data_IF_491222638970
#
_entry.id   IF_491222638970
#
_cell.length_a   1.000
_cell.length_b   1.000
_cell.length_c   1.000
_cell.angle_alpha   90.00
_cell.angle_beta   90.00
_cell.angle_gamma   90.00
#
_symmetry.space_group_name_H-M   'P 1'
#
loop_
_entity.id
_entity.type
_entity.pdbx_description
1 polymer ?
#
# COMPACT_ATOMS: atom_id res chain seq x y z
N UNK A 1 -6.34 -3.51 0.12
CA UNK A 1 -5.69 -4.98 0.75
C UNK A 1 -5.38 -5.83 -0.63
N UNK A 2 -4.36 -5.93 -1.18
CA UNK A 2 -3.83 -7.03 -2.07
C UNK A 2 -3.01 -8.32 -1.51
N UNK A 3 -2.26 -9.03 -2.48
CA UNK A 3 -1.28 -10.15 -2.12
C UNK A 3 -0.20 -9.34 -3.01
N UNK A 4 0.96 -9.82 -2.59
CA UNK A 4 2.08 -9.76 -3.26
C UNK A 4 3.08 -10.76 -3.70
N UNK A 5 3.43 -10.93 -4.36
CA UNK A 5 4.45 -11.96 -4.68
C UNK A 5 5.73 -11.48 -4.25
N UNK A 6 6.17 -11.45 -3.30
CA UNK A 6 7.98 -11.08 -2.86
C UNK A 6 9.15 -11.47 -3.57
N UNK A 7 9.13 -12.87 -3.52
CA UNK A 7 9.68 -13.93 -3.55
C UNK A 7 9.62 -14.95 -4.46
N UNK A 8 10.41 -16.01 -4.95
CA UNK A 8 10.11 -16.91 -5.67
C UNK A 8 9.16 -18.29 -4.54
N UNK A 9 9.34 -18.11 -3.24
CA UNK A 9 8.77 -18.71 -2.15
C UNK A 9 7.85 -18.35 -0.93
N UNK A 10 7.42 -17.16 -1.66
CA UNK A 10 6.15 -15.90 -0.55
C UNK A 10 5.53 -15.38 -1.12
N UNK A 11 4.03 -14.94 -0.67
CA UNK A 11 3.22 -14.46 -0.84
C UNK A 11 3.22 -13.46 0.58
N UNK A 12 3.32 -12.22 0.15
CA UNK A 12 2.83 -11.69 1.47
C UNK A 12 1.40 -10.99 0.99
N UNK A 13 0.03 -10.84 2.38
CA UNK A 13 -1.10 -9.85 2.13
C UNK A 13 -0.62 -8.66 3.04
N UNK A 14 -1.72 -7.90 2.78
CA UNK A 14 -1.88 -6.65 3.64
C UNK A 14 -3.08 -6.86 3.75
N UNK A 15 -3.75 -6.74 5.14
CA UNK A 15 -4.93 -6.89 5.63
C UNK A 15 -5.06 -6.06 6.82
N UNK A 16 -6.74 -5.73 7.52
CA UNK A 16 -6.96 -5.38 8.27
C UNK A 16 -7.48 -6.19 9.27
N UNK A 17 -7.52 -6.05 10.48
CA UNK A 17 -7.86 -6.84 11.05
C UNK A 17 -8.12 -6.82 13.39
N UNK A 18 -9.22 -7.13 13.35
CA UNK A 18 -9.10 -7.10 15.26
C UNK A 18 -8.23 -7.49 15.87
N UNK A 19 -7.58 -6.65 17.08
CA UNK A 19 -6.83 -7.12 17.54
C UNK A 19 -6.80 -8.33 18.68
N UNK A 20 -6.01 -9.24 18.47
CA UNK A 20 -6.38 -10.47 19.61
C UNK A 20 -7.22 -11.56 19.02
N UNK A 21 -7.54 -11.55 17.93
CA UNK A 21 -8.00 -12.51 16.87
C UNK A 21 -7.23 -13.50 16.93
N UNK A 22 -7.95 -15.03 16.92
CA UNK A 22 -6.90 -16.19 16.43
C UNK A 22 -7.53 -16.69 15.38
N UNK A 23 -8.42 -16.24 14.88
CA UNK A 23 -8.89 -16.24 13.46
C UNK A 23 -7.45 -16.44 12.28
N UNK A 24 -7.39 -17.66 11.58
CA UNK A 24 -6.32 -17.73 10.71
C UNK A 24 -6.85 -17.70 9.45
N UNK A 25 -6.06 -17.38 8.15
CA UNK A 25 -6.54 -17.39 7.05
C UNK A 25 -5.90 -18.48 5.96
N UNK A 26 -6.52 -18.75 5.03
CA UNK A 26 -6.66 -19.07 3.99
C UNK A 26 -5.99 -18.45 3.12
N UNK A 27 -4.69 -18.86 2.30
CA UNK A 27 -5.26 -18.13 1.04
C UNK A 27 -4.91 -18.81 0.06
N UNK A 28 -6.09 -18.73 -1.40
CA UNK A 28 -6.10 -19.85 -2.34
C UNK A 28 -5.54 -18.70 -3.71
N UNK A 29 -5.08 -19.55 -4.69
CA UNK A 29 -4.52 -19.62 -5.52
C UNK A 29 -5.11 -20.54 -6.94
N UNK A 30 -5.82 -19.83 -7.77
CA UNK A 30 -6.56 -20.66 -9.19
C UNK A 30 -5.67 -20.99 -10.13
N UNK A 31 -5.77 -22.63 -9.63
CA UNK A 31 -4.54 -23.01 -11.07
C UNK A 31 -4.86 -23.36 -12.48
N UNK A 32 -7.03 -23.84 -12.22
CA UNK A 32 -7.35 -23.65 -13.47
C UNK A 32 -8.91 -23.58 -12.64
N UNK A 33 -10.03 -23.49 -14.06
CA UNK A 33 -11.37 -22.98 -13.39
C UNK A 33 -11.80 -23.43 -12.19
N UNK A 34 -11.71 -25.05 -11.99
CA UNK A 34 -12.09 -25.60 -11.05
C UNK A 34 -11.36 -26.18 -9.49
N UNK A 35 -10.07 -26.09 -9.44
CA UNK A 35 -8.66 -26.32 -8.76
C UNK A 35 -8.13 -24.93 -7.83
N UNK A 36 -7.88 -25.39 -6.53
CA UNK A 36 -7.00 -23.82 -5.99
C UNK A 36 -6.55 -24.86 -5.07
N UNK A 37 -5.02 -24.01 -5.67
CA UNK A 37 -4.08 -24.45 -4.16
C UNK A 37 -4.09 -23.62 -3.16
N UNK A 38 -4.53 -24.31 -1.84
CA UNK A 38 -4.97 -23.48 -0.88
C UNK A 38 -3.57 -23.87 0.54
N UNK A 39 -3.07 -22.70 0.97
CA UNK A 39 -1.57 -22.42 1.36
C UNK A 39 -2.47 -21.80 2.99
N UNK A 40 -1.59 -22.17 4.13
CA UNK A 40 -1.95 -20.91 5.53
C UNK A 40 -1.62 -19.80 5.40
N UNK A 41 -1.82 -19.04 6.01
CA UNK A 41 -1.36 -17.80 6.09
C UNK A 41 -0.46 -17.65 7.64
N UNK A 42 0.62 -17.46 7.74
CA UNK A 42 1.11 -17.17 8.96
C UNK A 42 0.81 -15.51 9.19
N UNK A 43 0.58 -15.03 10.56
CA UNK A 43 0.51 -14.00 11.18
C UNK A 43 2.07 -13.36 11.37
N UNK A 44 2.62 -12.18 11.12
CA UNK A 44 3.54 -12.18 12.07
C UNK A 44 2.92 -11.91 13.58
N UNK A 45 3.93 -11.16 14.30
CA UNK A 45 3.27 -11.16 15.82
C UNK A 45 2.59 -9.57 15.49
N UNK A 46 1.59 -9.12 16.07
CA UNK A 46 1.84 -7.75 16.39
C UNK A 46 2.21 -7.30 17.96
N UNK A 47 2.82 -6.24 17.98
CA UNK A 47 3.58 -6.16 19.18
C UNK A 47 2.64 -5.98 20.51
N UNK A 48 1.62 -4.93 19.83
CA UNK A 48 0.77 -4.05 21.06
C UNK A 48 -0.48 -3.66 19.99
N UNK A 49 -1.70 -3.98 20.76
CA UNK A 49 -2.72 -3.85 20.04
C UNK A 49 -4.07 -4.00 20.76
N UNK A 50 -4.82 -3.18 21.71
CA UNK A 50 -4.87 -1.42 21.25
C UNK A 50 -3.79 -0.95 21.53
N UNK A 51 -3.40 0.20 20.92
CA UNK A 51 -2.61 1.12 21.73
C UNK A 51 -2.76 1.83 22.95
N UNK A 52 -1.90 2.08 24.12
CA UNK A 52 -2.22 2.70 24.95
C UNK A 52 -3.33 4.14 24.73
N UNK A 53 -2.89 4.66 23.90
CA UNK A 53 -3.43 6.31 23.16
C UNK A 53 -4.87 6.23 22.30
N UNK A 54 -4.88 5.12 21.96
CA UNK A 54 -6.10 4.87 21.33
C UNK A 54 -6.61 2.97 21.41
N UNK A 55 -7.12 3.64 22.57
CA UNK A 55 -7.61 2.20 23.42
C UNK A 55 -8.76 1.56 22.83
N UNK A 56 -9.79 2.18 22.12
CA UNK A 56 -11.03 1.57 21.27
C UNK A 56 -10.39 1.69 20.27
N UNK A 57 -9.82 1.62 19.66
CA UNK A 57 -9.30 1.45 18.12
C UNK A 57 -8.58 -0.16 18.14
N UNK A 58 -9.27 -0.73 18.28
CA UNK A 58 -8.76 -2.50 18.26
C UNK A 58 -9.21 -3.28 16.87
N UNK A 59 -8.95 -2.54 15.78
CA UNK A 59 -8.56 -2.82 14.00
C UNK A 59 -7.58 -2.32 14.22
N UNK A 60 -6.34 -3.73 13.50
CA UNK A 60 -5.14 -2.58 12.79
C UNK A 60 -4.80 -3.51 11.94
N UNK A 61 -3.76 -2.33 11.51
CA UNK A 61 -3.17 -3.21 10.02
C UNK A 61 -2.15 -4.06 10.40
N UNK A 62 -2.33 -5.40 9.28
CA UNK A 62 -1.45 -6.30 9.56
C UNK A 62 -0.86 -6.77 8.38
N UNK A 63 0.03 -7.54 8.43
CA UNK A 63 0.67 -8.88 6.98
C UNK A 63 0.39 -10.11 7.43
N UNK A 64 0.20 -10.90 6.42
CA UNK A 64 0.10 -12.15 6.93
C UNK A 64 1.00 -12.97 5.52
N UNK A 65 1.70 -14.14 5.47
CA UNK A 65 2.57 -14.81 4.80
C UNK A 65 2.30 -16.25 4.09
N UNK A 66 2.14 -16.70 3.32
CA UNK A 66 2.44 -17.96 3.28
C UNK A 66 3.42 -18.48 3.68
N UNK A 67 2.98 -19.69 4.07
CA UNK A 67 3.74 -21.07 4.70
C UNK A 67 4.61 -21.21 3.52
N UNK A 68 5.89 -21.92 3.64
CA UNK A 68 6.75 -22.65 2.83
C UNK A 68 5.57 -23.82 1.94
N UNK A 69 5.41 -24.13 1.12
CA UNK A 69 4.81 -24.67 0.25
C UNK A 69 5.66 -25.36 -1.04
N UNK A 70 5.88 -26.89 -1.78
CA UNK A 70 6.45 -26.80 -2.71
C UNK A 70 6.04 -26.91 -4.28
N UNK A 71 4.59 -27.12 -4.42
CA UNK A 71 3.88 -26.44 -5.58
C UNK A 71 3.39 -24.80 -5.61
N UNK A 72 3.70 -24.56 -4.57
CA UNK A 72 4.15 -22.89 -4.29
C UNK A 72 4.90 -22.14 -5.02
N UNK A 73 5.86 -22.78 -4.51
CA UNK A 73 7.54 -22.49 -4.81
C UNK A 73 7.89 -22.69 -6.31
N UNK A 74 7.34 -24.07 -7.06
CA UNK A 74 7.52 -24.43 -8.52
C UNK A 74 6.48 -23.85 -9.25
N UNK A 75 5.29 -23.39 -8.95
CA UNK A 75 4.34 -22.48 -9.60
C UNK A 75 5.19 -20.94 -9.96
N UNK A 76 5.28 -20.25 -8.16
CA UNK A 76 5.63 -18.72 -8.67
C UNK A 76 7.70 -18.64 -9.41
N UNK A 77 8.16 -19.73 -9.34
CA UNK A 77 9.27 -20.26 -10.16
C UNK A 77 8.87 -20.06 -11.87
N UNK A 78 7.95 -21.29 -11.86
CA UNK A 78 7.49 -21.19 -13.33
C UNK A 78 6.79 -19.53 -14.17
N UNK A 79 6.15 -18.77 -13.19
CA UNK A 79 5.85 -17.85 -13.50
C UNK A 79 6.94 -16.56 -13.62
N UNK A 80 7.59 -17.01 -14.71
CA UNK A 80 8.54 -15.87 -15.10
C UNK A 80 8.48 -14.51 -16.00
N UNK A 81 6.99 -14.08 -16.40
CA UNK A 81 6.64 -13.00 -16.88
C UNK A 81 4.46 -12.19 -16.16
N UNK A 82 4.96 -11.01 -15.84
CA UNK A 82 3.72 -10.24 -15.30
C UNK A 82 2.67 -10.27 -15.96
N UNK A 83 2.65 -11.15 -17.67
CA UNK A 83 1.60 -10.72 -18.19
C UNK A 83 0.27 -11.10 -17.64
N UNK A 84 -0.24 -12.80 -16.72
CA UNK A 84 -1.45 -12.92 -16.24
C UNK A 84 -1.18 -13.81 -15.26
N UNK A 85 -1.16 -12.67 -14.07
CA UNK A 85 -1.51 -13.30 -12.63
C UNK A 85 -2.35 -14.46 -12.47
N UNK A 86 -2.24 -15.72 -11.71
CA UNK A 86 -3.49 -16.49 -11.39
C UNK A 86 -4.83 -15.40 -10.88
N UNK A 87 -5.69 -15.89 -10.43
CA UNK A 87 -6.85 -15.54 -9.75
C UNK A 87 -6.07 -15.74 -8.38
N UNK A 88 -6.65 -14.82 -7.12
CA UNK A 88 -6.08 -15.24 -5.89
C UNK A 88 -7.56 -14.70 -5.06
N UNK A 89 -7.66 -15.71 -3.26
CA UNK A 89 -8.83 -15.45 -2.80
C UNK A 89 -8.19 -16.06 -1.39
N UNK A 90 -9.08 -15.39 -0.48
CA UNK A 90 -8.66 -15.45 0.90
C UNK A 90 -9.69 -15.90 1.65
N UNK A 91 -9.79 -16.59 2.62
CA UNK A 91 -10.58 -17.68 3.62
C UNK A 91 -10.55 -17.46 4.78
N UNK A 92 -11.59 -17.16 5.27
CA UNK A 92 -10.95 -17.22 6.89
C UNK A 92 -10.90 -19.07 7.30
N UNK A 93 -10.41 -19.60 7.80
CA UNK A 93 -10.13 -21.18 8.08
C UNK A 93 -11.44 -21.86 9.39
N UNK A 94 -12.18 -20.82 9.38
CA UNK A 94 -13.48 -21.43 10.47
C UNK A 94 -14.55 -21.03 9.14
N UNK A 95 -14.26 -20.41 8.15
CA UNK A 95 -15.35 -20.25 7.10
C UNK A 95 -14.51 -20.45 5.49
N UNK A 96 -14.13 -21.54 5.33
CA UNK A 96 -13.46 -21.92 4.19
C UNK A 96 -14.37 -22.04 2.84
N UNK A 97 -16.00 -21.91 3.06
CA UNK A 97 -16.62 -21.61 1.51
C UNK A 97 -16.77 -20.21 1.31
N UNK A 98 -16.51 -19.23 1.93
CA UNK A 98 -16.20 -18.15 2.28
C UNK A 98 -15.00 -17.12 1.53
N UNK A 99 -15.19 -17.73 0.17
CA UNK A 99 -13.67 -16.97 -0.76
C UNK A 99 -13.76 -15.82 -1.18
N UNK A 100 -13.32 -14.50 -0.33
CA UNK A 100 -13.16 -13.65 -1.02
C UNK A 100 -11.90 -13.02 -1.64
N UNK A 101 -12.89 -12.37 -3.06
CA UNK A 101 -11.41 -12.27 -4.28
C UNK A 101 -10.26 -11.20 -3.41
N UNK A 102 -8.69 -11.78 -3.87
CA UNK A 102 -7.90 -10.13 -3.58
C UNK A 102 -6.97 -10.55 -4.83
N UNK A 103 -6.59 -8.71 -4.97
CA UNK A 103 -5.70 -9.15 -6.12
C UNK A 103 -4.50 -9.23 -6.06
N UNK A 104 -3.86 -9.79 -7.13
CA UNK A 104 -2.14 -10.68 -6.73
C UNK A 104 -1.62 -9.41 -7.26
N UNK A 105 -0.40 -8.75 -7.12
CA UNK A 105 0.63 -8.31 -7.78
C UNK A 105 1.99 -9.03 -7.69
N UNK A 106 3.20 -8.55 -8.32
CA UNK A 106 3.87 -9.38 -8.40
C UNK A 106 5.30 -8.17 -8.13
N UNK A 107 5.73 -8.52 -7.06
CA UNK A 107 6.06 -7.00 -6.31
C UNK A 107 7.61 -7.82 -6.08
N UNK A 108 8.20 -8.90 -7.20
CA UNK A 108 9.82 -9.16 -6.62
C UNK A 108 10.48 -8.20 -7.55
N UNK A 109 11.64 -7.99 -7.21
CA UNK A 109 12.95 -7.61 -7.32
C UNK A 109 13.26 -8.27 -8.66
N UNK A 110 13.52 -7.42 -9.74
CA UNK A 110 14.38 -8.18 -10.90
C UNK A 110 15.37 -7.30 -11.26
N UNK A 111 16.88 -8.12 -11.00
CA UNK A 111 17.66 -7.38 -10.47
C UNK A 111 18.56 -6.22 -12.05
N UNK A 112 18.07 -7.12 -13.38
CA UNK A 112 18.29 -6.42 -14.41
C UNK A 112 17.31 -5.58 -15.19
N UNK A 113 16.21 -5.53 -15.07
CA UNK A 113 15.27 -4.15 -15.23
C UNK A 113 15.74 -3.37 -14.87
N UNK A 114 15.41 -2.15 -15.84
CA UNK A 114 15.34 -0.84 -15.03
C UNK A 114 13.75 -0.72 -14.80
N UNK A 115 13.93 0.57 -13.67
CA UNK A 115 13.03 0.95 -12.93
C UNK A 115 11.97 1.80 -14.11
N UNK A 116 10.44 1.25 -13.83
CA UNK A 116 10.11 2.63 -14.62
C UNK A 116 9.72 3.90 -14.17
N UNK A 117 9.81 3.71 -12.73
CA UNK A 117 9.70 4.92 -12.47
C UNK A 117 10.87 5.42 -11.62
N UNK A 118 11.33 6.71 -11.66
CA UNK A 118 12.57 7.34 -10.64
C UNK A 118 12.07 7.46 -9.42
N UNK A 119 10.95 8.65 -8.93
CA UNK A 119 11.07 8.82 -7.79
C UNK A 119 9.54 8.74 -8.00
N UNK A 120 8.77 8.17 -6.59
CA UNK A 120 7.66 7.26 -6.90
C UNK A 120 6.81 7.90 -4.85
N UNK A 121 5.57 8.42 -5.25
CA UNK A 121 4.93 8.87 -4.00
C UNK A 121 3.79 8.35 -3.31
N UNK A 122 4.21 7.13 -2.28
CA UNK A 122 3.08 6.79 -1.49
C UNK A 122 2.17 7.77 -0.65
N UNK A 123 0.86 8.48 -1.36
CA UNK A 123 0.16 9.49 -0.28
C UNK A 123 -0.72 8.81 0.19
N UNK A 124 -0.94 9.01 1.30
CA UNK A 124 -1.47 8.91 2.87
C UNK A 124 -3.29 8.96 2.11
N UNK A 125 -4.27 7.65 2.76
CA UNK A 125 -5.40 8.04 2.44
C UNK A 125 -6.20 9.33 2.45
N UNK A 126 -6.24 9.74 1.32
CA UNK A 126 -7.62 11.01 1.39
C UNK A 126 -8.99 10.64 1.90
N UNK A 127 -8.82 11.01 2.98
CA UNK A 127 -10.12 10.80 3.69
C UNK A 127 -11.15 12.27 4.39
N UNK A 128 -12.42 12.52 3.62
CA UNK A 128 -13.11 13.85 4.04
C UNK A 128 -12.44 15.28 3.41
N UNK A 129 -11.75 14.88 2.24
CA UNK A 129 -11.15 16.10 1.62
C UNK A 129 -12.24 16.80 0.97
N UNK A 130 -12.22 17.94 0.92
CA UNK A 130 -12.61 19.02 0.35
C UNK A 130 -12.29 20.35 -0.17
N UNK A 131 -10.63 20.14 0.17
CA UNK A 131 -9.88 21.40 -0.53
C UNK A 131 -9.11 21.22 -1.63
N UNK A 132 -9.73 21.34 -3.06
CA UNK A 132 -8.87 20.53 -3.92
C UNK A 132 -7.69 21.33 -4.44
N UNK A 133 -7.64 22.58 -3.90
CA UNK A 133 -6.15 23.20 -3.97
C UNK A 133 -5.11 22.75 -3.41
N UNK A 134 -5.19 22.38 -2.45
CA UNK A 134 -4.08 21.11 -1.74
C UNK A 134 -3.67 20.08 -2.76
N UNK A 135 -4.66 20.09 -3.68
CA UNK A 135 -4.13 18.73 -4.54
C UNK A 135 -3.04 19.62 -5.70
N UNK A 136 -2.98 20.66 -6.22
CA UNK A 136 -2.24 21.70 -6.92
C UNK A 136 -1.03 21.55 -6.44
N UNK A 137 -1.00 22.27 -5.59
CA UNK A 137 0.06 22.46 -5.05
C UNK A 137 0.79 21.30 -4.32
N UNK A 138 0.37 20.14 -3.96
CA UNK A 138 1.07 19.18 -3.58
C UNK A 138 1.37 18.53 -5.14
N UNK A 139 0.90 17.96 -6.09
CA UNK A 139 1.33 17.44 -7.12
C UNK A 139 1.93 18.40 -8.38
N UNK A 140 2.24 19.57 -8.18
CA UNK A 140 3.17 20.47 -8.72
C UNK A 140 4.47 21.05 -8.25
N UNK A 141 4.35 21.01 -6.70
CA UNK A 141 5.44 20.76 -6.32
C UNK A 141 6.49 19.38 -6.30
N UNK A 142 5.71 18.10 -6.27
CA UNK A 142 5.80 17.01 -6.11
C UNK A 142 6.72 16.47 -7.68
N UNK A 143 6.39 16.67 -8.43
CA UNK A 143 6.59 16.94 -10.11
C UNK A 143 7.92 17.83 -10.08
N UNK A 144 7.63 18.85 -9.29
CA UNK A 144 9.02 20.00 -9.68
C UNK A 144 10.38 19.23 -9.20
N UNK A 145 9.66 18.12 -7.83
CA UNK A 145 10.75 16.98 -6.92
C UNK A 145 11.23 16.06 -7.72
N UNK A 146 11.06 15.62 -8.87
CA UNK A 146 11.37 14.71 -9.89
C UNK A 146 10.28 13.62 -9.92
N UNK A 147 9.26 13.54 -8.89
CA UNK A 147 8.32 12.37 -9.38
C UNK A 147 8.02 11.78 -10.10
N UNK A 148 7.93 10.62 -10.75
CA UNK A 148 7.01 10.04 -11.70
C UNK A 148 6.13 9.57 -11.44
N UNK A 149 5.84 9.13 -10.56
CA UNK A 149 4.58 7.82 -9.77
C UNK A 149 3.63 8.48 -8.70
N UNK A 150 2.68 8.43 -8.64
CA UNK A 150 2.05 8.61 -7.21
C UNK A 150 0.90 7.59 -7.02
N UNK A 151 1.04 7.47 -5.88
CA UNK A 151 -0.09 6.36 -5.30
C UNK A 151 -0.76 6.73 -4.17
N UNK A 152 -2.37 7.03 -4.86
CA UNK A 152 -3.35 7.89 -4.49
C UNK A 152 -4.33 7.29 -3.61
N UNK A 153 -4.89 6.41 -2.49
CA UNK A 153 -5.61 6.41 -1.94
C UNK A 153 -6.50 7.05 -1.44
N UNK A 154 -7.65 6.35 -1.92
CA UNK A 154 -9.32 7.13 -2.02
C UNK A 154 -9.90 6.29 -0.72
N UNK A 155 -10.18 7.13 0.24
CA UNK A 155 -11.78 6.58 0.96
C UNK A 155 -12.54 7.55 0.83
N UNK A 156 -12.73 9.00 1.06
CA UNK A 156 -13.45 9.84 0.73
C UNK A 156 -12.98 10.74 0.46
N UNK A 157 -14.10 11.75 -0.86
CA UNK A 157 -13.40 13.42 -1.29
C UNK A 157 -14.87 14.04 -1.69
N UNK A 158 -14.69 14.73 -2.30
CA UNK A 158 -16.05 16.05 -2.67
C UNK A 158 -15.35 15.68 -4.31
N UNK A 159 -16.75 15.85 -4.97
CA UNK A 159 -16.29 15.68 -6.81
C UNK A 159 -15.32 16.76 -7.54
N UNK A 160 -15.24 17.90 -6.68
CA UNK A 160 -14.46 18.73 -6.99
C UNK A 160 -12.63 18.28 -6.76
N UNK A 161 -12.53 17.73 -5.54
CA UNK A 161 -11.57 17.16 -5.76
C UNK A 161 -10.91 15.81 -6.71
N UNK A 162 -12.21 14.86 -6.75
CA UNK A 162 -11.99 13.78 -7.44
C UNK A 162 -11.68 14.58 -9.32
N UNK A 163 -12.75 15.28 -9.63
CA UNK A 163 -12.38 15.87 -10.63
C UNK A 163 -10.74 16.29 -11.25
N UNK A 164 -10.17 17.05 -10.17
CA UNK A 164 -9.01 17.55 -9.97
C UNK A 164 -7.99 16.48 -10.25
N UNK A 165 -8.16 15.12 -9.51
CA UNK A 165 -7.31 14.20 -9.19
C UNK A 165 -7.07 13.45 -10.64
N UNK A 166 -8.40 13.55 -11.58
CA UNK A 166 -9.04 13.10 -12.96
C UNK A 166 -8.15 13.44 -13.74
N UNK A 167 -7.36 14.89 -13.93
CA UNK A 167 -6.85 15.59 -14.36
C UNK A 167 -5.84 15.08 -13.99
N UNK A 168 -5.00 14.98 -13.36
CA UNK A 168 -4.04 14.93 -13.17
C UNK A 168 -3.36 13.31 -13.51
N UNK A 169 -4.73 12.22 -13.41
CA UNK A 169 -4.43 10.66 -13.83
C UNK A 169 -4.45 10.51 -15.31
N UNK A 170 -5.03 11.73 -15.89
CA UNK A 170 -5.06 11.56 -17.65
C UNK A 170 -3.82 12.51 -18.01
N UNK A 171 -3.22 12.90 -16.79
CA UNK A 171 -1.44 13.52 -17.71
C UNK A 171 -0.64 12.63 -17.55
N UNK A 172 0.35 13.77 -19.03
CA UNK A 172 1.13 12.51 -19.55
C UNK A 172 3.07 13.09 -19.08
N UNK A 173 3.12 13.91 -17.95
CA UNK A 173 3.73 14.20 -17.07
C UNK A 173 3.89 13.42 -15.88
N UNK A 174 3.33 12.57 -15.57
CA UNK A 174 3.06 11.71 -14.05
C UNK A 174 2.30 9.97 -14.30
N UNK A 175 2.54 9.32 -13.91
CA UNK A 175 1.55 8.02 -13.73
C UNK A 175 0.95 8.44 -12.00
N UNK A 176 -0.40 8.43 -12.30
CA UNK A 176 -1.17 7.94 -11.13
C UNK A 176 -1.73 6.80 -10.81
N UNK A 177 -1.80 5.89 -9.82
CA UNK A 177 -3.23 5.11 -10.13
C UNK A 177 -3.74 5.55 -8.24
N UNK A 178 -4.68 5.32 -8.76
CA UNK A 178 -6.00 5.72 -7.51
C UNK A 178 -6.52 4.42 -7.26
N UNK A 179 -5.98 4.26 -5.76
CA UNK A 179 -6.49 2.99 -4.85
C UNK A 179 -7.84 3.39 -4.23
N UNK A 180 -8.79 2.63 -4.69
CA UNK A 180 -9.81 2.77 -3.49
C UNK A 180 -9.57 2.37 -2.40
N UNK A 181 -9.44 2.69 -1.54
CA UNK A 181 -9.22 2.33 0.01
C UNK A 181 -10.61 2.57 0.67
N UNK A 182 -11.98 2.09 0.55
CA UNK A 182 -13.16 1.68 1.62
C UNK A 182 -13.02 1.40 2.74
N UNK A 183 -13.95 1.89 3.65
CA UNK A 183 -14.49 1.39 4.72
C UNK A 183 -14.96 0.11 4.70
N UNK A 184 -14.24 -0.60 5.97
CA UNK A 184 -14.25 -1.63 6.32
C UNK A 184 -15.99 -1.97 6.25
N UNK A 185 -16.07 -3.33 5.79
CA UNK A 185 -17.81 -3.80 6.06
C UNK A 185 -17.85 -3.81 7.24
N UNK A 186 -18.81 -3.32 7.50
CA UNK A 186 -19.99 -2.75 8.59
C UNK A 186 -21.40 -4.45 8.34
N UNK A 187 -21.51 -4.54 9.44
CA UNK A 187 -22.83 -5.20 9.71
C UNK A 187 -24.52 -4.59 10.24
N UNK A 188 -25.10 -4.94 9.20
CA UNK A 188 -26.05 -3.70 9.05
C UNK A 188 -26.84 -3.48 10.63
N UNK A 189 -26.26 -3.78 11.12
CA UNK A 189 -27.09 -3.63 12.39
C UNK A 189 -26.31 -2.65 13.51
N UNK A 190 -27.24 -1.64 13.33
CA UNK A 190 -27.11 -0.21 13.50
C UNK A 190 -26.83 0.19 15.35
N UNK A 191 -25.26 -0.33 15.39
CA UNK A 191 -24.61 -0.07 16.77
C UNK A 191 -23.37 0.48 16.35
N UNK A 192 -22.88 1.78 16.66
CA UNK A 192 -21.68 2.88 16.71
C UNK A 192 -20.32 1.41 17.53
N UNK A 193 -21.07 0.99 18.40
CA UNK A 193 -19.98 0.05 18.98
C UNK A 193 -19.35 -0.94 18.52
N UNK A 194 -20.48 -1.76 17.06
CA UNK A 194 -20.11 -2.58 16.34
C UNK A 194 -18.88 -2.53 14.98
N UNK A 195 -19.37 -1.31 14.75
CA UNK A 195 -18.52 -0.34 13.76
C UNK A 195 -16.95 -0.64 12.96
N UNK A 196 -16.38 -1.54 12.38
CA UNK A 196 -15.22 -1.27 12.49
C UNK A 196 -14.21 0.09 12.10
N UNK A 197 -14.61 0.96 11.77
CA UNK A 197 -14.57 2.14 11.18
C UNK A 197 -14.77 3.21 11.82
N UNK A 198 -15.16 3.25 13.17
CA UNK A 198 -15.09 3.65 14.18
C UNK A 198 -14.18 3.24 15.04
N UNK A 199 -13.72 1.90 14.90
CA UNK A 199 -13.01 1.54 15.78
C UNK A 199 -11.26 0.95 15.40
N UNK A 200 -11.24 1.86 14.31
CA UNK A 200 -9.40 1.77 13.06
C UNK A 200 -8.89 3.65 13.54
N UNK A 201 -7.86 3.21 13.61
CA UNK A 201 -6.78 4.42 13.67
C UNK A 201 -7.14 4.96 12.62
N UNK A 202 -7.33 6.63 12.26
CA UNK A 202 -6.87 7.07 11.24
C UNK A 202 -6.87 6.23 9.47
N UNK A 203 -7.90 5.93 9.67
CA UNK A 203 -8.30 5.01 7.98
C UNK A 203 -7.28 4.11 7.51
N UNK A 204 -6.29 3.62 8.94
CA UNK A 204 -4.79 2.57 8.69
C UNK A 204 -4.00 2.91 7.95
N UNK A 205 -3.79 4.45 8.04
CA UNK A 205 -2.69 4.77 7.32
C UNK A 205 -1.38 4.32 6.92
N UNK A 206 -1.19 3.71 8.20
CA UNK A 206 0.31 2.94 7.99
C UNK A 206 0.26 1.72 6.98
N UNK A 207 -0.97 0.89 7.02
CA UNK A 207 -1.70 -0.36 6.12
C UNK A 207 -1.43 0.15 4.59
N UNK A 208 -2.04 1.21 4.07
CA UNK A 208 -1.87 1.57 3.13
C UNK A 208 -0.82 2.02 2.39
N UNK A 209 0.49 2.98 3.49
CA UNK A 209 1.65 3.25 3.17
C UNK A 209 2.14 1.57 2.84
N UNK A 210 1.74 0.92 3.76
CA UNK A 210 2.58 -0.93 3.25
C UNK A 210 2.38 -1.54 2.13
N UNK A 211 1.19 -1.11 1.68
CA UNK A 211 0.02 -1.48 0.83
C UNK A 211 1.20 -1.08 -0.45
N UNK A 212 1.30 0.20 -0.31
CA UNK A 212 2.42 1.54 -1.48
C UNK A 212 3.49 0.87 -1.86
N UNK A 213 4.12 0.43 -0.74
CA UNK A 213 5.47 0.37 -0.59
C UNK A 213 6.19 -1.07 -1.21
N UNK A 214 4.49 -1.73 -1.29
CA UNK A 214 4.96 -2.94 -2.17
C UNK A 214 4.06 -3.31 -3.56
N UNK A 215 3.28 -2.30 -3.98
CA UNK A 215 2.90 -2.42 -5.06
C UNK A 215 3.90 -1.69 -5.62
N UNK A 216 4.93 -0.62 -5.34
CA UNK A 216 5.64 0.28 -6.14
C UNK A 216 7.45 -0.52 -5.96
N UNK A 217 7.38 -1.55 -5.14
CA UNK A 217 8.51 -2.87 -5.53
C UNK A 217 8.71 -3.49 -6.86
N UNK A 218 9.52 -2.64 -7.16
CA UNK A 218 10.26 -3.31 -8.29
C UNK A 218 9.63 -2.34 -9.42
N UNK A 219 9.05 -1.10 -9.57
CA UNK A 219 8.45 -0.46 -10.48
C UNK A 219 9.09 1.13 -10.26
N UNK A 220 9.86 1.64 -8.74
CA UNK A 220 10.93 2.82 -8.79
C UNK A 220 11.93 2.41 -8.18
N UNK A 221 12.81 3.58 -8.47
CA UNK A 221 13.78 3.61 -7.88
C UNK A 221 14.05 4.17 -6.59
N UNK A 222 13.24 5.16 -5.90
CA UNK A 222 12.85 5.87 -4.52
C UNK A 222 11.65 5.67 -4.38
N UNK A 223 10.86 5.37 -3.09
CA UNK A 223 9.90 5.68 -2.84
C UNK A 223 9.85 6.55 -1.37
N UNK A 224 8.83 8.15 -1.16
CA UNK A 224 8.68 8.29 -0.24
C UNK A 224 7.17 8.07 0.33
N UNK A 225 6.61 8.07 1.30
CA UNK A 225 5.69 8.72 1.98
C UNK A 225 5.66 9.85 2.01
N UNK A 226 4.23 10.46 2.19
CA UNK A 226 3.95 11.84 2.69
C UNK A 226 2.58 12.10 2.66
N UNK A 227 2.18 13.08 2.98
CA UNK A 227 0.68 13.85 3.58
C UNK A 227 0.49 15.14 1.95
N UNK A 228 -1.21 15.34 2.35
CA UNK A 228 -1.09 15.80 0.87
C UNK A 228 -0.33 17.81 1.51
N UNK A 229 -0.15 17.40 2.81
CA UNK A 229 -0.19 19.30 2.99
C UNK A 229 1.28 18.75 3.74
N UNK A 230 2.42 18.27 3.04
CA UNK A 230 3.79 18.24 3.27
C UNK A 230 5.01 18.68 2.19
N UNK A 231 5.56 19.41 2.60
CA UNK A 231 6.21 20.57 1.39
C UNK A 231 7.48 19.79 1.48
N UNK A 232 8.47 19.55 0.60
CA UNK A 232 9.75 19.06 0.42
C UNK A 232 10.46 20.23 -0.06
N UNK A 233 11.39 20.65 0.99
CA UNK A 233 12.18 21.70 0.49
C UNK A 233 13.84 21.22 0.70
N UNK A 234 13.78 21.60 -0.42
CA UNK A 234 15.81 21.12 -0.73
C UNK A 234 16.66 22.59 -0.70
N UNK A 235 17.74 22.46 -0.07
CA UNK A 235 18.47 24.27 0.04
C UNK A 235 19.51 23.90 -0.64
N UNK A 236 20.44 22.86 -1.07
CA UNK A 236 21.50 22.56 -1.97
C UNK A 236 21.05 22.05 -3.36
N UNK A 237 20.14 20.92 -3.20
CA UNK A 237 19.87 20.26 -4.63
C UNK A 237 18.77 21.01 -5.77
N UNK A 238 19.10 21.02 -6.71
CA UNK A 238 17.73 21.04 -7.61
C UNK A 238 16.73 20.79 -7.62
N UNK A 239 16.50 19.58 -7.05
CA UNK A 239 15.42 17.88 -6.51
C UNK A 239 15.30 17.74 -5.79
N UNK A 240 14.31 16.66 -4.82
CA UNK A 240 14.82 16.03 -4.27
C UNK A 240 14.88 14.49 -4.76
N UNK A 241 15.10 14.11 -6.16
CA UNK A 241 15.94 13.13 -7.24
C UNK A 241 17.18 13.23 -7.17
N UNK A 242 17.71 14.35 -7.16
CA UNK A 242 19.24 14.54 -7.35
C UNK A 242 19.50 14.56 -5.74
N UNK A 243 18.90 14.67 -4.89
CA UNK A 243 19.13 14.61 -3.77
C UNK A 243 19.59 13.24 -2.90
N UNK A 244 18.64 12.23 -3.63
CA UNK A 244 18.64 10.94 -3.15
C UNK A 244 19.53 10.19 -4.24
N UNK A 245 19.43 10.39 -5.05
CA UNK A 245 20.94 10.11 -6.28
C UNK A 245 22.23 10.52 -5.50
N UNK A 246 22.66 11.67 -4.96
CA UNK A 246 24.03 11.86 -4.18
C UNK A 246 24.03 11.19 -2.87
N UNK A 247 22.83 10.70 -2.28
CA UNK A 247 22.68 10.52 -1.23
C UNK A 247 22.67 8.89 -0.96
N UNK A 248 22.35 8.26 -2.24
CA UNK A 248 22.73 6.67 -2.55
C UNK A 248 24.39 6.69 -2.90
N UNK A 249 24.37 7.68 -3.81
CA UNK A 249 25.94 7.73 -4.19
C UNK A 249 26.86 7.38 -2.98
N UNK A 250 26.92 8.46 -1.93
CA UNK A 250 27.22 8.75 -0.92
C UNK A 250 27.12 7.08 0.42
N UNK A 251 26.30 7.01 0.06
CA UNK A 251 25.80 5.95 1.42
C UNK A 251 25.52 4.05 0.47
N UNK A 252 26.25 3.97 -0.38
CA UNK A 252 25.55 2.76 -1.46
C UNK A 252 24.94 1.61 -0.50
N UNK A 253 25.02 1.58 1.25
CA UNK A 253 24.46 0.17 1.29
C UNK A 253 23.50 0.85 2.37
N UNK A 254 22.76 1.63 1.97
CA UNK A 254 21.36 2.07 2.89
C UNK A 254 20.23 1.96 1.94
N UNK A 255 19.37 1.29 3.15
CA UNK A 255 18.25 1.16 2.67
C UNK A 255 16.86 1.80 2.72
N UNK A 256 16.95 3.16 3.48
CA UNK A 256 16.23 4.20 3.59
C UNK A 256 16.88 5.85 3.97
N UNK A 257 16.61 6.72 3.69
CA UNK A 257 16.42 8.08 4.57
C UNK A 257 15.77 7.85 5.21
N UNK A 258 15.29 8.80 6.24
CA UNK A 258 14.79 9.67 7.05
C UNK A 258 14.94 11.44 7.01
N UNK A 259 14.01 11.81 6.47
CA UNK A 259 13.65 13.16 6.25
C UNK A 259 13.12 13.88 7.60
N UNK A 260 13.83 14.60 8.43
CA UNK A 260 12.71 15.29 8.96
C UNK A 260 11.97 16.44 8.74
N UNK A 261 10.49 16.45 9.81
CA UNK A 261 9.92 17.73 9.29
C UNK A 261 9.68 18.38 10.32
N UNK A 262 9.08 19.98 10.10
CA UNK A 262 8.74 20.55 10.86
C UNK A 262 7.55 21.61 10.49
N UNK A 263 7.23 22.03 11.54
CA UNK A 263 5.59 23.06 10.98
C UNK A 263 6.25 24.24 10.32
N UNK A 264 5.53 24.64 9.22
CA UNK A 264 5.88 25.77 8.60
C UNK A 264 5.09 26.87 9.88
N UNK A 265 5.85 27.83 10.25
CA UNK A 265 4.95 29.37 10.93
C UNK A 265 4.86 30.26 9.92
N UNK A 266 4.17 30.58 9.48
CA UNK A 266 3.68 31.71 8.43
C UNK A 266 3.20 32.76 9.78
N UNK A 267 4.47 33.53 10.24
CA UNK A 267 4.56 35.04 10.97
C UNK A 267 3.85 35.94 9.74
#
# INVERSE_FOLDING_TARGET
MAAYIISSTRIRLTTIRKCKTMIRLHFHLQINESNFLTIPLIHEPILKCPWFYAIKCDFVGYFAITVHHEELNQLLMKMKSYKNLPKAYISRMDKPELKMPVVLHDARIMQNQPRKHYLAVCLQPIFLLADWTLLVQFFEIWIAQGVTKFCVYVQSMTPEVDALLRVYEHSKDVEIEIINWAPLPTDNVNTHQSDPNLRIYRAEVATSINDCLLRIRGHAKYVISSDLDEIMVNYEESSLLQLFDNLHEKFKKSAAFIIRSSFALFE
#
